data_IF_848926627195
#
_entry.id   IF_848926627195
#
_cell.length_a   1.000
_cell.length_b   1.000
_cell.length_c   1.000
_cell.angle_alpha   90.00
_cell.angle_beta   90.00
_cell.angle_gamma   90.00
#
_symmetry.space_group_name_H-M   'P 1'
#
loop_
_entity.id
_entity.type
_entity.pdbx_description
1 polymer ?
#
# COMPACT_ATOMS: atom_id res chain seq x y z
N UNK A 1 12.83 -82.52 -9.28
CA UNK A 1 12.60 -83.26 -10.40
C UNK A 1 12.01 -82.00 -11.68
N UNK A 2 12.46 -81.87 -12.48
CA UNK A 2 12.22 -81.09 -13.72
C UNK A 2 10.48 -80.79 -13.88
N UNK A 3 10.32 -79.86 -14.49
CA UNK A 3 10.25 -78.98 -15.72
C UNK A 3 8.72 -78.26 -16.06
N UNK A 4 8.83 -77.17 -16.56
CA UNK A 4 8.57 -76.25 -18.09
C UNK A 4 7.67 -75.68 -18.26
N UNK A 5 7.61 -74.21 -18.40
CA UNK A 5 6.98 -73.85 -18.90
C UNK A 5 5.47 -73.56 -19.38
N UNK A 6 4.87 -73.00 -19.79
CA UNK A 6 4.75 -71.23 -19.88
C UNK A 6 3.36 -70.09 -19.84
N UNK A 7 3.17 -69.11 -19.79
CA UNK A 7 2.86 -68.44 -20.54
C UNK A 7 1.38 -68.22 -20.08
N UNK A 8 0.26 -66.82 -20.07
CA UNK A 8 0.41 -65.76 -20.71
C UNK A 8 -0.09 -64.70 -19.61
N UNK A 9 0.75 -63.86 -20.03
CA UNK A 9 0.80 -62.22 -19.70
C UNK A 9 -0.30 -61.41 -19.77
N UNK A 10 -1.49 -61.00 -19.18
CA UNK A 10 -2.28 -60.36 -18.49
C UNK A 10 -2.18 -59.18 -18.68
N UNK A 11 -1.49 -57.93 -19.55
CA UNK A 11 -1.05 -56.87 -19.01
C UNK A 11 -2.82 -55.77 -18.57
N UNK A 12 -2.66 -55.74 -17.21
CA UNK A 12 -3.71 -54.02 -16.83
C UNK A 12 -3.03 -52.98 -16.20
N UNK A 13 -2.57 -52.08 -16.65
CA UNK A 13 -1.51 -51.16 -17.00
C UNK A 13 -2.74 -50.11 -16.26
N UNK A 14 -2.63 -49.87 -15.05
CA UNK A 14 -3.82 -48.56 -14.49
C UNK A 14 -2.72 -47.39 -14.21
N UNK A 15 -3.19 -47.02 -15.24
CA UNK A 15 -3.05 -45.58 -15.84
C UNK A 15 -3.15 -44.52 -14.18
N UNK A 16 -2.51 -44.42 -13.51
CA UNK A 16 -2.91 -43.51 -12.44
C UNK A 16 -2.55 -42.35 -12.91
N UNK A 17 -3.02 -41.21 -13.70
CA UNK A 17 -2.67 -39.89 -13.89
C UNK A 17 -2.66 -39.03 -12.41
N UNK A 18 -1.72 -39.15 -11.93
CA UNK A 18 -1.63 -37.69 -11.00
C UNK A 18 -2.02 -36.72 -11.22
N UNK A 19 -3.01 -36.05 -11.19
CA UNK A 19 -3.41 -34.66 -10.87
C UNK A 19 -1.73 -34.22 -10.39
N UNK A 20 -0.93 -33.64 -10.52
CA UNK A 20 -0.50 -32.58 -9.66
C UNK A 20 -1.11 -31.38 -9.93
N UNK A 21 -1.68 -31.06 -8.66
CA UNK A 21 -2.88 -29.86 -9.15
C UNK A 21 -1.30 -29.35 -8.27
N UNK A 22 -1.05 -28.21 -9.00
CA UNK A 22 0.28 -27.17 -8.98
C UNK A 22 -0.64 -26.36 -8.14
N UNK A 23 -0.12 -26.09 -6.98
CA UNK A 23 -0.82 -25.24 -5.94
C UNK A 23 0.24 -23.82 -6.65
N UNK A 24 -1.30 -23.11 -7.83
CA UNK A 24 -0.79 -21.77 -8.12
C UNK A 24 0.20 -20.86 -7.29
N UNK A 25 0.92 -20.84 -7.72
CA UNK A 25 1.42 -19.18 -6.95
C UNK A 25 0.79 -18.04 -7.93
N UNK A 26 0.04 -17.61 -7.27
CA UNK A 26 -0.83 -16.66 -7.81
C UNK A 26 0.13 -15.45 -8.68
N UNK A 27 0.13 -15.59 -9.94
CA UNK A 27 1.36 -14.97 -10.72
C UNK A 27 1.26 -13.22 -10.33
N UNK A 28 2.11 -12.87 -9.37
CA UNK A 28 2.18 -11.47 -8.59
C UNK A 28 1.24 -10.23 -10.02
N UNK A 29 -0.33 -9.88 -9.03
CA UNK A 29 -1.03 -9.10 -10.11
C UNK A 29 -0.04 -7.47 -10.08
N UNK A 30 -0.61 -6.85 -11.61
CA UNK A 30 -0.06 -5.44 -11.28
C UNK A 30 -0.67 -4.65 -10.01
N UNK A 31 -1.27 -4.90 -9.43
CA UNK A 31 -2.14 -4.69 -8.20
C UNK A 31 -0.23 -4.54 -6.81
N UNK A 32 -0.24 -5.83 -6.79
CA UNK A 32 0.83 -6.60 -5.85
C UNK A 32 2.23 -5.78 -6.17
N UNK A 33 2.77 -5.67 -7.40
CA UNK A 33 3.54 -5.18 -8.18
C UNK A 33 3.95 -3.87 -7.56
N UNK A 34 2.42 -2.50 -7.59
CA UNK A 34 2.95 -1.27 -6.99
C UNK A 34 3.01 -0.94 -5.41
N UNK A 35 2.59 -1.87 -4.96
CA UNK A 35 2.82 -2.09 -3.44
C UNK A 35 4.13 -2.31 -3.32
N UNK A 36 5.03 -3.57 -4.04
CA UNK A 36 5.98 -3.82 -4.03
C UNK A 36 7.15 -2.98 -4.20
N UNK A 37 6.75 -2.21 -5.35
CA UNK A 37 7.65 -0.82 -6.15
C UNK A 37 7.79 0.46 -4.88
N UNK A 38 6.39 0.52 -3.99
CA UNK A 38 6.38 1.33 -2.91
C UNK A 38 7.57 0.65 -1.93
N UNK A 39 7.36 -0.46 -1.67
CA UNK A 39 7.79 -0.97 -0.62
C UNK A 39 9.28 -1.22 -0.37
N UNK A 40 9.66 -1.28 -2.06
CA UNK A 40 11.64 -1.43 -2.17
C UNK A 40 12.39 0.54 -2.15
N UNK A 41 11.09 1.10 -2.27
CA UNK A 41 11.49 2.75 -2.33
C UNK A 41 11.67 2.74 -0.69
N UNK A 42 10.13 2.32 -0.02
CA UNK A 42 10.92 2.34 1.82
C UNK A 42 11.83 1.74 2.45
N UNK A 43 12.22 0.78 1.96
CA UNK A 43 13.08 -0.47 2.07
C UNK A 43 14.23 0.70 1.83
N UNK A 44 14.54 1.30 0.56
CA UNK A 44 15.60 2.17 0.17
C UNK A 44 15.92 3.19 0.79
N UNK A 45 15.26 3.70 1.64
CA UNK A 45 15.25 4.93 2.59
C UNK A 45 15.91 4.95 3.68
N UNK A 46 15.14 3.90 4.55
CA UNK A 46 15.83 2.98 5.37
C UNK A 46 17.08 2.51 5.74
N UNK A 47 17.65 1.79 4.84
CA UNK A 47 19.30 1.56 4.81
C UNK A 47 20.14 2.13 4.69
N UNK A 48 19.79 3.95 3.87
CA UNK A 48 20.23 4.84 3.46
C UNK A 48 19.85 6.36 4.49
N UNK A 49 19.10 5.65 5.97
CA UNK A 49 18.58 6.72 6.50
C UNK A 49 19.41 7.50 6.84
N UNK A 50 20.80 7.62 7.76
CA UNK A 50 21.87 8.21 8.31
C UNK A 50 22.20 9.27 6.76
N UNK A 51 22.85 8.74 5.86
CA UNK A 51 22.77 9.56 5.25
C UNK A 51 22.40 10.36 4.11
N UNK A 52 21.02 9.89 4.14
CA UNK A 52 19.98 10.82 3.15
C UNK A 52 19.94 11.95 4.71
N UNK A 53 19.53 11.79 5.57
CA UNK A 53 19.02 12.63 6.43
C UNK A 53 17.35 12.43 6.82
N UNK A 54 16.60 13.67 6.95
CA UNK A 54 15.05 13.93 6.88
C UNK A 54 14.78 14.46 5.49
N UNK A 55 15.54 15.00 4.40
CA UNK A 55 15.47 16.15 3.31
C UNK A 55 15.87 14.72 2.07
N UNK A 56 16.93 14.27 2.24
CA UNK A 56 17.30 12.79 1.53
C UNK A 56 16.11 12.28 1.42
N UNK A 57 15.62 11.27 2.64
CA UNK A 57 14.45 10.25 2.56
C UNK A 57 13.36 11.21 1.93
N UNK A 58 12.83 12.13 2.15
CA UNK A 58 11.87 12.76 1.74
C UNK A 58 12.01 12.69 -0.01
N UNK A 59 13.03 13.42 -0.69
CA UNK A 59 13.22 13.50 -1.97
C UNK A 59 13.05 12.52 -2.80
N UNK A 60 13.86 11.59 -2.10
CA UNK A 60 13.76 9.69 -2.91
C UNK A 60 12.20 9.27 -2.94
N UNK A 61 11.43 9.41 -1.31
CA UNK A 61 10.42 8.11 -1.19
C UNK A 61 9.39 9.35 -1.81
N UNK A 62 9.07 10.62 -2.14
CA UNK A 62 8.13 11.56 -2.76
C UNK A 62 7.45 11.00 -4.09
N UNK A 63 8.33 10.77 -5.01
CA UNK A 63 8.07 10.75 -6.38
C UNK A 63 7.17 8.98 -6.38
N UNK A 64 7.86 8.02 -5.61
CA UNK A 64 7.48 7.06 -5.40
C UNK A 64 5.95 6.64 -4.52
N UNK A 65 5.86 7.55 -3.18
CA UNK A 65 4.19 7.82 -3.31
C UNK A 65 3.31 8.32 -4.47
N UNK A 66 3.90 9.56 -5.55
CA UNK A 66 3.40 9.89 -6.06
C UNK A 66 2.72 8.79 -6.92
N UNK A 67 3.62 7.92 -7.32
CA UNK A 67 3.42 7.08 -8.65
C UNK A 67 2.66 5.98 -7.93
N UNK A 68 2.62 5.15 -6.50
CA UNK A 68 2.03 4.52 -6.05
C UNK A 68 0.06 4.83 -5.71
N UNK A 69 0.31 6.06 -4.71
CA UNK A 69 -0.95 6.58 -4.63
C UNK A 69 -1.81 7.73 -5.47
N UNK A 70 -3.17 7.53 -5.60
CA UNK A 70 -3.68 8.32 -6.24
C UNK A 70 -4.37 9.49 -4.96
N UNK A 71 -3.24 10.27 -5.04
CA UNK A 71 -3.46 11.32 -3.53
C UNK A 71 -4.57 12.46 -4.23
N UNK A 72 -4.87 12.82 -5.10
CA UNK A 72 -5.89 13.72 -5.34
C UNK A 72 -7.00 12.95 -4.97
N UNK A 73 -7.27 11.89 -5.28
CA UNK A 73 -8.68 11.34 -5.23
C UNK A 73 -8.83 11.00 -3.79
N UNK A 74 -7.83 10.52 -3.10
CA UNK A 74 -7.57 10.61 -1.35
C UNK A 74 -7.75 11.95 -0.72
N UNK A 75 -6.92 12.94 -1.63
CA UNK A 75 -7.76 14.24 -0.60
C UNK A 75 -8.80 14.47 -0.72
N UNK A 76 -9.52 14.25 -1.71
CA UNK A 76 -11.05 14.41 -2.36
C UNK A 76 -11.84 13.98 -0.96
N UNK A 77 -11.93 12.13 -0.93
CA UNK A 77 -12.43 11.60 -0.41
C UNK A 77 -12.11 11.94 1.52
N UNK A 78 -10.62 12.05 1.56
CA UNK A 78 -11.06 13.07 3.16
C UNK A 78 -11.75 14.43 3.33
N UNK A 79 -11.34 15.35 2.73
CA UNK A 79 -12.11 16.12 2.72
C UNK A 79 -13.66 15.55 2.73
N UNK A 80 -14.53 15.21 1.91
CA UNK A 80 -15.72 14.59 1.82
C UNK A 80 -16.88 14.94 1.33
N UNK A 81 -18.21 15.28 1.31
CA UNK A 81 -19.45 15.85 0.90
C UNK A 81 -18.87 17.34 -0.09
N UNK A 82 -17.96 18.27 0.72
CA UNK A 82 -17.85 19.99 0.51
C UNK A 82 -17.04 19.84 0.00
N UNK A 83 -16.22 18.87 -0.92
CA UNK A 83 -15.25 18.97 -1.70
C UNK A 83 -15.67 19.84 -3.31
N UNK A 84 -16.91 19.59 -3.86
CA UNK A 84 -17.14 20.32 -4.98
C UNK A 84 -17.46 21.90 -4.27
N UNK A 85 -17.89 22.16 -3.08
CA UNK A 85 -17.96 23.33 -2.65
C UNK A 85 -16.59 24.47 -2.63
N UNK A 86 -15.63 23.50 -2.48
CA UNK A 86 -14.21 24.48 -2.47
C UNK A 86 -14.05 24.87 -3.69
N UNK A 87 -13.45 26.28 -3.59
CA UNK A 87 -12.81 27.04 -4.67
C UNK A 87 -11.59 26.19 -5.34
N UNK A 88 -11.55 26.13 -7.00
CA UNK A 88 -10.56 24.94 -7.37
C UNK A 88 -9.19 25.53 -6.76
N UNK A 89 -8.48 26.77 -6.81
CA UNK A 89 -7.73 26.89 -5.74
C UNK A 89 -7.42 26.49 -4.34
N UNK A 90 -8.47 26.08 -3.75
CA UNK A 90 -8.81 25.25 -2.50
C UNK A 90 -8.55 24.27 -2.73
N UNK A 91 -8.96 23.39 -3.35
CA UNK A 91 -8.79 21.78 -3.95
C UNK A 91 -7.53 21.31 -4.00
N UNK A 92 -7.01 22.33 -4.82
CA UNK A 92 -5.79 22.60 -5.55
C UNK A 92 -4.76 22.72 -3.87
N UNK A 93 -5.02 23.38 -3.65
CA UNK A 93 -4.15 23.84 -2.32
C UNK A 93 -4.30 22.41 -1.25
N UNK A 94 -5.37 21.80 -0.66
CA UNK A 94 -5.13 20.51 -0.16
C UNK A 94 -4.47 19.51 -0.73
N UNK A 95 -5.03 19.40 -2.45
CA UNK A 95 -4.24 17.85 -2.66
C UNK A 95 -2.68 18.04 -2.63
N UNK A 96 -2.05 19.10 -2.69
CA UNK A 96 -0.53 19.28 -2.47
C UNK A 96 -0.30 19.55 -0.97
N UNK A 97 -0.89 20.09 -0.24
CA UNK A 97 -0.70 19.72 1.38
C UNK A 97 -0.71 18.25 1.57
N UNK A 98 -1.65 17.52 1.16
CA UNK A 98 -2.14 16.09 1.49
C UNK A 98 -0.79 15.50 1.23
N UNK A 99 -1.01 15.76 -0.25
CA UNK A 99 0.71 14.86 -0.93
C UNK A 99 2.06 14.86 -0.18
N UNK A 100 1.92 16.41 -0.07
CA UNK A 100 3.45 16.69 0.60
C UNK A 100 3.47 15.89 2.01
N UNK A 101 2.08 15.94 3.12
CA UNK A 101 2.23 15.45 4.17
C UNK A 101 2.69 13.91 4.44
N UNK A 102 1.85 13.10 2.98
CA UNK A 102 1.72 11.80 3.21
C UNK A 102 3.40 11.25 3.11
N UNK A 103 4.27 12.27 1.66
CA UNK A 103 5.47 11.94 1.80
C UNK A 103 6.42 12.02 2.82
N UNK A 104 5.72 13.32 3.34
CA UNK A 104 6.80 13.10 4.92
C UNK A 104 6.34 12.36 5.88
N UNK A 105 5.25 12.00 6.04
CA UNK A 105 4.89 10.79 7.12
C UNK A 105 5.63 9.77 6.61
N UNK A 106 6.13 9.37 5.57
CA UNK A 106 7.16 8.28 5.22
C UNK A 106 8.39 8.77 5.46
N UNK A 107 8.71 9.92 5.21
CA UNK A 107 10.38 10.00 5.45
C UNK A 107 10.62 10.23 6.75
N UNK A 108 9.51 10.40 7.56
CA UNK A 108 9.80 10.80 9.04
C UNK A 108 9.90 9.86 9.86
N UNK A 109 8.69 8.50 9.38
CA UNK A 109 8.54 6.90 10.02
C UNK A 109 9.65 5.98 9.61
N UNK A 110 9.64 6.48 8.42
CA UNK A 110 11.31 4.96 7.85
C UNK A 110 12.32 5.51 8.17
N UNK A 111 12.84 5.92 9.23
CA UNK A 111 14.24 6.71 9.57
C UNK A 111 15.35 5.87 9.39
N UNK A 112 14.86 4.39 9.86
CA UNK A 112 16.25 3.70 9.98
C UNK A 112 16.06 2.22 9.74
N UNK A 113 16.75 1.25 9.52
CA UNK A 113 16.81 -0.05 8.95
C UNK A 113 17.70 -0.62 10.41
N UNK A 114 16.59 -1.85 11.08
CA UNK A 114 17.01 -2.72 11.60
C UNK A 114 17.06 -4.25 12.23
N UNK A 115 16.40 -4.20 10.50
CA UNK A 115 15.98 -5.79 10.20
C UNK A 115 14.29 -5.93 9.90
N UNK A 116 13.58 -4.62 9.22
CA UNK A 116 12.24 -4.69 9.25
C UNK A 116 11.98 -5.07 7.98
N UNK A 117 10.98 -5.94 7.59
CA UNK A 117 10.33 -6.43 6.47
C UNK A 117 8.99 -6.55 6.12
N UNK A 118 9.04 -6.23 5.05
CA UNK A 118 7.34 -5.92 4.41
C UNK A 118 6.93 -7.28 3.52
N UNK A 119 5.81 -7.96 4.20
CA UNK A 119 5.11 -8.95 3.68
C UNK A 119 4.05 -8.62 3.05
N UNK A 120 3.45 -8.86 1.81
CA UNK A 120 2.33 -9.19 1.05
C UNK A 120 1.93 -10.47 0.87
N UNK A 121 0.89 -10.93 1.93
CA UNK A 121 -0.04 -12.31 2.47
C UNK A 121 -0.56 -12.56 1.10
N UNK A 122 -1.35 -11.49 0.39
CA UNK A 122 -2.43 -12.15 -0.54
C UNK A 122 -2.61 -10.53 -1.17
N UNK A 123 -3.94 -10.87 -2.12
CA UNK A 123 -4.80 -10.17 -3.28
C UNK A 123 -6.44 -10.63 -3.08
N UNK A 124 -7.42 -9.86 -2.62
CA UNK A 124 -8.68 -10.18 -2.91
C UNK A 124 -9.27 -9.04 -3.25
N UNK A 125 -10.33 -9.52 -4.25
CA UNK A 125 -11.05 -8.49 -4.98
C UNK A 125 -12.36 -7.85 -4.11
N UNK A 126 -12.85 -6.45 -4.84
CA UNK A 126 -13.64 -5.93 -4.39
C UNK A 126 -14.51 -6.28 -5.11
N UNK A 127 -16.25 -5.03 -4.55
CA UNK A 127 -16.92 -5.31 -5.41
C UNK A 127 -16.73 -4.32 -6.41
N UNK A 128 -15.78 -3.06 -6.09
CA UNK A 128 -16.08 -1.91 -7.17
C UNK A 128 -15.05 -1.98 -7.95
N UNK A 129 -14.27 -3.37 -8.40
CA UNK A 129 -13.58 -3.21 -9.08
C UNK A 129 -11.96 -2.95 -8.61
N UNK A 130 -12.06 -3.30 -7.49
CA UNK A 130 -10.87 -2.56 -6.74
C UNK A 130 -10.11 -3.83 -6.79
N UNK A 131 -8.69 -4.19 -5.55
CA UNK A 131 -8.34 -5.11 -5.01
C UNK A 131 -7.39 -4.28 -3.88
N UNK A 132 -7.88 -5.33 -2.58
CA UNK A 132 -7.20 -5.22 -1.45
C UNK A 132 -6.00 -6.44 -1.28
N UNK A 133 -4.61 -5.93 -1.37
CA UNK A 133 -3.52 -6.08 -1.02
C UNK A 133 -3.62 -6.16 0.45
N UNK A 134 -3.27 -7.76 0.89
CA UNK A 134 -2.76 -7.67 2.51
C UNK A 134 -1.64 -7.29 2.48
N UNK A 135 -0.80 -7.00 3.23
CA UNK A 135 0.07 -6.69 3.65
C UNK A 135 0.41 -6.64 5.28
N UNK A 136 1.60 -6.86 5.56
CA UNK A 136 2.02 -6.60 7.42
C UNK A 136 3.62 -6.11 7.09
N UNK A 137 4.21 -4.98 8.10
CA UNK A 137 5.44 -4.57 8.14
C UNK A 137 5.73 -5.42 9.05
N UNK A 138 6.67 -6.52 9.09
CA UNK A 138 7.49 -7.24 10.49
C UNK A 138 8.71 -6.13 10.89
N UNK A 139 8.60 -6.01 12.35
CA UNK A 139 9.67 -4.32 12.73
C UNK A 139 10.29 -5.62 13.40
N UNK A 140 11.79 -5.21 13.54
CA UNK A 140 12.44 -5.95 14.12
C UNK A 140 12.96 -7.16 15.31
N UNK A 141 11.72 -6.30 16.17
CA UNK A 141 11.09 -7.01 17.56
C UNK A 141 10.75 -8.49 17.39
N UNK A 142 10.33 -8.56 16.06
CA UNK A 142 9.04 -9.21 15.50
C UNK A 142 7.83 -9.01 15.80
N UNK A 143 7.29 -7.86 15.98
CA UNK A 143 6.17 -7.14 16.32
C UNK A 143 5.67 -7.38 14.54
N UNK A 144 4.12 -7.48 14.29
CA UNK A 144 3.61 -7.51 13.01
C UNK A 144 2.75 -6.18 13.50
N UNK A 145 2.63 -5.21 11.94
CA UNK A 145 1.63 -3.93 11.92
C UNK A 145 1.27 -4.85 10.68
N UNK A 146 -0.10 -4.95 10.30
CA UNK A 146 -0.92 -5.19 9.56
C UNK A 146 -1.47 -3.38 8.63
N UNK A 147 -0.73 -3.63 7.56
CA UNK A 147 -1.26 -2.64 7.02
C UNK A 147 -1.91 -2.68 5.38
N UNK A 148 -3.35 -3.34 4.94
CA UNK A 148 -3.86 -3.22 3.48
C UNK A 148 -3.86 -2.49 2.86
N UNK A 149 -4.11 -2.46 1.66
CA UNK A 149 -3.72 -1.37 0.65
C UNK A 149 -5.39 -1.67 -0.52
N UNK A 150 -6.27 -0.41 -0.39
CA UNK A 150 -7.16 -0.53 -1.22
C UNK A 150 -6.68 0.32 -2.58
N UNK A 151 -6.60 -0.77 -3.45
CA UNK A 151 -5.93 -0.51 -4.95
C UNK A 151 -6.85 -0.34 -5.78
N UNK A 152 -7.01 0.66 -7.29
CA UNK A 152 -7.53 0.61 -8.67
C UNK A 152 -6.85 0.89 -9.62
N UNK A 153 -7.13 0.56 -10.88
CA UNK A 153 -6.71 0.64 -11.79
C UNK A 153 -7.62 1.95 -12.82
N UNK A 154 -6.23 2.96 -12.60
CA UNK A 154 -6.82 4.16 -13.30
C UNK A 154 -5.95 4.71 -14.09
N UNK A 155 -6.89 5.07 -15.54
CA UNK A 155 -5.72 5.03 -16.67
C UNK A 155 -4.22 4.36 -16.83
N UNK A 156 -4.98 2.54 -17.26
CA UNK A 156 -4.30 1.78 -17.20
C UNK A 156 -2.93 1.30 -16.08
N UNK A 157 -3.20 2.07 -14.80
CA UNK A 157 -2.19 1.77 -13.75
C UNK A 157 -2.92 1.95 -12.51
N UNK A 158 -2.23 0.72 -11.64
CA UNK A 158 -2.96 0.35 -10.01
C UNK A 158 -2.58 1.66 -9.20
N UNK A 159 -3.16 2.23 -8.52
CA UNK A 159 -2.95 3.15 -7.52
C UNK A 159 -3.86 2.87 -6.53
N UNK A 160 -2.82 2.84 -5.46
CA UNK A 160 -3.30 3.25 -4.15
C UNK A 160 -4.28 4.06 -3.45
N UNK A 161 -5.92 3.97 -2.94
CA UNK A 161 -6.48 4.60 -2.88
C UNK A 161 -7.05 4.65 -1.60
N UNK A 162 -7.13 4.40 -0.62
CA UNK A 162 -6.66 4.14 0.99
C UNK A 162 -5.91 2.99 1.54
N UNK A 163 -5.87 3.04 2.30
CA UNK A 163 -4.60 2.27 3.23
C UNK A 163 -5.67 2.00 4.95
N UNK A 164 -5.73 0.49 4.93
CA UNK A 164 -6.94 0.05 5.71
C UNK A 164 -5.86 -0.71 7.12
N UNK A 165 -5.92 0.52 8.41
CA UNK A 165 -5.13 -0.14 9.43
C UNK A 165 -5.59 -1.32 10.12
N UNK A 166 -4.50 -2.07 10.99
CA UNK A 166 -4.42 -2.95 11.85
C UNK A 166 -5.83 -3.60 10.70
N UNK A 167 -5.99 -4.42 9.48
CA UNK A 167 -6.45 -5.21 8.59
C UNK A 167 -7.80 -4.53 7.95
N UNK A 168 -8.46 -3.43 8.77
CA UNK A 168 -9.58 -2.77 8.01
C UNK A 168 -9.90 -1.61 8.38
N UNK A 169 -9.23 -1.23 9.36
CA UNK A 169 -9.64 0.69 9.65
C UNK A 169 -9.35 1.81 8.77
N UNK A 170 -9.97 2.21 7.62
CA UNK A 170 -9.64 3.03 6.73
C UNK A 170 -9.23 4.53 7.35
N UNK A 171 -7.83 4.43 7.13
CA UNK A 171 -7.48 5.65 7.05
C UNK A 171 -7.95 6.91 6.75
N UNK A 172 -8.70 7.19 5.61
CA UNK A 172 -9.11 8.10 4.86
C UNK A 172 -10.39 8.33 5.67
N UNK A 173 -11.08 7.24 6.26
CA UNK A 173 -12.07 7.36 7.09
C UNK A 173 -12.23 8.07 8.19
N UNK A 174 -11.04 8.11 9.03
CA UNK A 174 -9.97 8.73 10.36
C UNK A 174 -10.11 10.08 9.67
N UNK A 175 -9.53 10.23 8.80
CA UNK A 175 -9.16 11.21 7.94
C UNK A 175 -10.04 12.96 7.83
N UNK A 176 -11.00 11.71 7.51
CA UNK A 176 -12.51 12.33 7.12
C UNK A 176 -13.28 12.78 8.18
N UNK A 177 -13.13 12.10 9.14
CA UNK A 177 -13.49 13.17 10.48
C UNK A 177 -12.89 14.11 10.79
N UNK A 178 -11.74 14.24 10.39
CA UNK A 178 -10.82 14.80 11.04
C UNK A 178 -10.51 16.27 10.05
N UNK A 179 -10.90 16.24 8.93
CA UNK A 179 -10.73 17.23 7.96
C UNK A 179 -12.41 17.79 7.99
N UNK A 180 -13.52 16.94 7.83
CA UNK A 180 -14.28 17.30 8.23
C UNK A 180 -14.68 18.87 9.38
N UNK A 181 -14.27 17.98 10.56
CA UNK A 181 -14.11 18.83 11.82
C UNK A 181 -13.43 20.24 11.88
N UNK A 182 -12.14 19.60 11.04
CA UNK A 182 -11.21 21.51 10.54
C UNK A 182 -11.99 22.74 9.89
N UNK A 183 -12.67 21.79 8.75
CA UNK A 183 -12.88 22.34 7.64
C UNK A 183 -14.32 23.26 7.82
N UNK A 184 -14.92 22.51 9.13
CA UNK A 184 -16.39 23.69 9.62
C UNK A 184 -15.88 24.20 10.82
N UNK A 185 -14.86 24.46 11.02
CA UNK A 185 -14.40 25.43 12.19
C UNK A 185 -13.44 26.49 11.91
N UNK A 186 -12.64 26.11 10.44
CA UNK A 186 -11.60 27.12 10.00
C UNK A 186 -11.59 27.52 8.87
N UNK A 187 -12.34 26.72 7.76
CA UNK A 187 -12.21 26.77 6.44
C UNK A 187 -11.43 25.87 5.48
N UNK A 188 -11.06 25.90 4.52
CA UNK A 188 -9.84 25.75 3.58
C UNK A 188 -8.79 25.71 4.02
N UNK A 189 -8.40 26.87 4.34
CA UNK A 189 -7.41 27.72 4.66
C UNK A 189 -6.82 26.88 5.90
N UNK A 190 -7.70 26.65 6.84
CA UNK A 190 -7.41 26.17 8.15
C UNK A 190 -7.07 24.60 8.23
N UNK A 191 -7.75 23.63 7.11
CA UNK A 191 -7.25 22.55 6.50
C UNK A 191 -6.04 22.71 6.21
N UNK A 192 -5.39 23.75 5.45
CA UNK A 192 -4.21 23.46 4.64
C UNK A 192 -3.10 24.03 5.47
N UNK A 193 -3.43 24.78 6.55
CA UNK A 193 -2.95 25.78 7.66
C UNK A 193 -2.10 24.15 8.74
N UNK A 194 -3.33 23.25 8.98
CA UNK A 194 -3.20 22.23 9.94
C UNK A 194 -2.48 21.11 8.87
N UNK A 195 -2.52 20.88 7.90
CA UNK A 195 -1.75 20.09 6.97
C UNK A 195 0.02 20.33 7.17
N UNK A 196 -0.04 21.92 6.81
CA UNK A 196 1.87 22.21 6.34
C UNK A 196 1.95 22.50 8.50
N UNK A 197 1.07 22.58 9.41
CA UNK A 197 1.87 22.53 10.84
C UNK A 197 2.15 21.36 11.26
N UNK A 198 1.45 19.94 10.74
CA UNK A 198 1.88 18.24 10.60
C UNK A 198 3.17 18.27 9.66
N UNK A 199 3.45 18.68 8.65
CA UNK A 199 4.47 18.93 7.53
C UNK A 199 5.62 19.62 8.71
N UNK A 200 5.70 20.40 8.96
CA UNK A 200 6.88 20.59 9.88
C UNK A 200 6.78 20.36 11.07
N UNK A 201 6.03 20.05 12.11
CA UNK A 201 6.50 19.08 13.29
C UNK A 201 7.17 17.45 13.04
N UNK A 202 6.65 17.06 11.75
CA UNK A 202 7.31 15.58 11.03
C UNK A 202 8.90 16.20 10.95
N UNK A 203 9.07 17.46 10.04
CA UNK A 203 10.12 17.54 9.49
C UNK A 203 11.36 17.74 10.84
N UNK A 204 10.86 18.55 11.45
CA UNK A 204 11.90 18.62 12.54
C UNK A 204 12.13 17.59 13.61
N UNK A 205 11.78 16.44 13.37
CA UNK A 205 12.21 15.13 14.12
C UNK A 205 13.34 14.48 13.60
#
# INVERSE_FOLDING_TARGET
MRSILAAVRRAAAVLLVALLAGAGSAAAGPARDTVDGFYQALLGIMKEAGPLGFDGRYRRIDPAVRSAFNLARMARYAVGPSWPELAPADQERIVDAFSRLTATTYAARFDGFSGERFEIAGERPTQDNGIIVDTRLIKANGEAVTLNYLLREIGGSWRILDIHLSGSISELAVRRSEFGAVLKRDGSDGLVRSLERRIAELAAR
#
